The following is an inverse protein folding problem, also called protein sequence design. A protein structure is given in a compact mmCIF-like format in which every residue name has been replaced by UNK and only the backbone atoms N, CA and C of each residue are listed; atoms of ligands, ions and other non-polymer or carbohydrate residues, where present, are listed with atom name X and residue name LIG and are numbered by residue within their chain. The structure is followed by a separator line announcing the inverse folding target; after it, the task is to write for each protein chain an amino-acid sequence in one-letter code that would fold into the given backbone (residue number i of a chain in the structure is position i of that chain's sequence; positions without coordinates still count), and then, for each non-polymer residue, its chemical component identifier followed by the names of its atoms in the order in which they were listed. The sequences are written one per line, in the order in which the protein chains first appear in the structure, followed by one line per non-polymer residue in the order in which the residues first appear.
data_IF_358774506361
#
_entry.id   IF_358774506361
#
_cell.length_a   1.000
_cell.length_b   1.000
_cell.length_c   1.000
_cell.angle_alpha   90.00
_cell.angle_beta   90.00
_cell.angle_gamma   90.00
#
_symmetry.space_group_name_H-M   'P 1'
#
loop_
_entity.id
_entity.type
_entity.pdbx_description
1 polymer ?
#
# COMPACT_ATOMS: atom_id res chain seq x y z
N UNK A 1 70.58 -3.62 -0.03
CA UNK A 1 69.61 -2.45 -1.35
C UNK A 1 68.15 -2.69 -1.26
N UNK A 2 67.28 -2.69 -0.90
CA UNK A 2 66.10 -2.56 -0.94
C UNK A 2 65.83 -2.25 -2.70
N UNK A 3 65.11 -2.78 -3.72
CA UNK A 3 65.22 -2.27 -4.89
C UNK A 3 63.53 -1.76 -4.97
N UNK A 4 63.19 -0.66 -5.06
CA UNK A 4 61.92 0.42 -4.84
C UNK A 4 60.85 -0.45 -6.23
N UNK A 5 61.46 -1.11 -6.90
CA UNK A 5 60.61 -1.84 -8.35
C UNK A 5 59.59 -3.32 -7.69
N UNK A 6 60.45 -3.53 -6.44
CA UNK A 6 59.61 -4.85 -5.83
C UNK A 6 58.43 -4.40 -4.83
N UNK A 7 58.46 -2.90 -4.63
CA UNK A 7 57.44 -2.46 -4.05
C UNK A 7 56.36 -2.29 -4.77
N UNK A 8 56.55 -1.33 -5.89
CA UNK A 8 55.31 -1.31 -6.82
C UNK A 8 54.88 -2.39 -7.66
N UNK A 9 55.69 -3.67 -8.20
CA UNK A 9 55.40 -4.44 -8.53
C UNK A 9 54.13 -5.12 -7.67
N UNK A 10 54.47 -5.34 -6.00
CA UNK A 10 53.76 -5.95 -5.43
C UNK A 10 52.19 -4.97 -5.11
N UNK A 11 52.30 -3.97 -4.85
CA UNK A 11 51.10 -2.66 -4.93
C UNK A 11 49.97 -2.67 -6.10
N UNK A 12 51.09 -2.84 -7.36
CA UNK A 12 50.48 -3.35 -8.65
C UNK A 12 49.90 -4.64 -8.76
N UNK A 13 50.36 -5.52 -8.10
CA UNK A 13 49.25 -6.72 -7.96
C UNK A 13 48.55 -7.22 -6.91
N UNK A 14 48.99 -6.65 -5.70
CA UNK A 14 47.42 -6.00 -4.93
C UNK A 14 46.27 -5.19 -5.51
N UNK A 15 46.77 -4.32 -6.05
CA UNK A 15 45.39 -3.88 -7.22
C UNK A 15 44.57 -4.63 -8.22
N UNK A 16 45.38 -5.53 -8.80
CA UNK A 16 45.14 -6.45 -9.76
C UNK A 16 44.10 -7.14 -9.10
N UNK A 17 44.59 -8.29 -8.15
CA UNK A 17 44.01 -8.91 -7.37
C UNK A 17 42.63 -8.52 -6.61
N UNK A 18 42.82 -7.19 -5.98
CA UNK A 18 41.51 -6.75 -5.59
C UNK A 18 40.60 -6.07 -6.84
N UNK A 19 40.79 -5.63 -8.11
CA UNK A 19 39.90 -5.79 -9.39
C UNK A 19 39.51 -6.93 -9.35
N UNK A 20 40.48 -8.12 -9.69
CA UNK A 20 39.90 -9.18 -10.23
C UNK A 20 38.69 -9.87 -9.48
N UNK A 21 38.78 -9.59 -7.64
CA UNK A 21 37.89 -9.86 -6.83
C UNK A 21 36.82 -9.06 -7.40
N UNK A 22 37.12 -8.27 -6.97
CA UNK A 22 35.57 -7.01 -7.09
C UNK A 22 34.74 -6.72 -8.61
N UNK A 23 35.29 -7.50 -9.36
CA UNK A 23 34.99 -7.84 -11.15
C UNK A 23 34.27 -8.87 -10.75
N UNK A 24 34.79 -10.32 -10.32
CA UNK A 24 34.03 -11.25 -9.77
C UNK A 24 33.16 -11.54 -8.72
N UNK A 25 33.02 -10.50 -7.66
CA UNK A 25 31.67 -10.15 -6.74
C UNK A 25 30.83 -9.76 -7.98
N UNK A 26 31.41 -8.69 -8.61
CA UNK A 26 30.12 -7.91 -9.81
C UNK A 26 29.61 -8.87 -10.86
N UNK A 27 30.21 -9.46 -11.25
CA UNK A 27 29.90 -10.83 -12.00
C UNK A 27 28.97 -11.79 -11.33
N UNK A 28 29.15 -12.10 -10.50
CA UNK A 28 28.52 -13.13 -9.46
C UNK A 28 27.13 -12.56 -8.92
N UNK A 29 26.99 -11.43 -8.88
CA UNK A 29 25.79 -10.48 -8.54
C UNK A 29 25.49 -10.14 -9.48
N UNK A 30 25.95 -9.85 -10.39
CA UNK A 30 24.70 -9.71 -12.22
C UNK A 30 24.27 -11.08 -12.18
N UNK A 31 24.96 -12.40 -12.18
CA UNK A 31 24.65 -13.42 -12.49
C UNK A 31 23.02 -14.04 -11.51
N UNK A 32 23.58 -13.45 -10.20
CA UNK A 32 22.42 -13.69 -9.36
C UNK A 32 21.45 -12.79 -9.69
N UNK A 33 21.34 -11.73 -10.08
CA UNK A 33 20.24 -10.55 -10.89
C UNK A 33 19.60 -10.82 -11.69
N UNK A 34 20.21 -12.00 -12.33
CA UNK A 34 19.47 -12.49 -13.20
C UNK A 34 18.19 -13.38 -12.96
N UNK A 35 17.11 -12.79 -13.58
CA UNK A 35 15.33 -13.28 -13.77
C UNK A 35 15.73 -14.80 -14.07
N UNK A 36 14.83 -15.73 -13.45
CA UNK A 36 14.41 -16.98 -14.05
C UNK A 36 14.00 -16.91 -15.03
N UNK A 37 13.96 -18.18 -16.17
CA UNK A 37 13.49 -18.36 -17.34
C UNK A 37 11.75 -18.43 -16.81
N UNK A 38 10.87 -17.50 -17.74
CA UNK A 38 9.54 -17.58 -17.13
C UNK A 38 8.82 -16.77 -16.01
N UNK A 39 9.99 -16.03 -15.60
CA UNK A 39 9.86 -15.27 -14.21
C UNK A 39 9.35 -13.98 -14.92
N UNK A 40 8.11 -12.76 -13.96
CA UNK A 40 7.46 -11.81 -14.44
C UNK A 40 8.96 -10.63 -14.83
N UNK A 41 8.31 -9.75 -15.99
CA UNK A 41 9.19 -9.03 -16.73
C UNK A 41 9.39 -7.93 -15.65
N UNK A 42 10.17 -6.99 -15.82
CA UNK A 42 10.78 -6.04 -15.17
C UNK A 42 11.82 -4.99 -15.19
N UNK A 43 12.25 -3.81 -14.98
CA UNK A 43 12.75 -2.86 -15.02
C UNK A 43 14.31 -3.70 -14.85
N UNK A 44 15.66 -3.24 -15.42
CA UNK A 44 16.95 -3.42 -15.04
C UNK A 44 17.48 -2.90 -14.03
N UNK A 45 17.84 -3.51 -12.96
CA UNK A 45 18.15 -3.19 -11.80
C UNK A 45 19.70 -2.53 -12.16
N UNK A 46 20.43 -1.53 -10.98
CA UNK A 46 22.11 -1.39 -11.42
C UNK A 46 22.71 -2.60 -10.20
N UNK A 47 23.77 -2.81 -10.34
CA UNK A 47 24.60 -3.37 -9.55
C UNK A 47 24.55 -3.22 -8.26
N UNK A 48 24.38 -4.10 -7.13
CA UNK A 48 23.85 -4.06 -5.93
C UNK A 48 22.88 -3.32 -5.29
N UNK A 49 22.50 -2.32 -5.86
CA UNK A 49 21.38 -1.51 -5.70
C UNK A 49 19.94 -2.03 -5.94
N UNK A 50 20.03 -2.14 -6.88
CA UNK A 50 18.72 -3.16 -7.92
C UNK A 50 18.05 -1.80 -8.90
N UNK A 51 16.78 -1.84 -7.86
CA UNK A 51 15.97 -0.80 -8.49
C UNK A 51 15.28 0.12 -7.84
N UNK A 52 16.43 -0.11 -6.48
CA UNK A 52 16.12 0.92 -4.96
C UNK A 52 16.16 2.30 -5.33
N UNK A 53 17.16 2.07 -6.29
CA UNK A 53 17.98 3.82 -6.86
C UNK A 53 16.83 4.67 -7.80
N UNK A 54 16.08 3.70 -8.81
CA UNK A 54 15.04 4.39 -9.51
C UNK A 54 13.83 4.67 -8.60
N UNK A 55 13.29 3.86 -7.68
CA UNK A 55 12.78 4.08 -6.82
C UNK A 55 12.51 5.56 -5.90
N UNK A 56 13.41 5.25 -5.22
CA UNK A 56 13.98 6.48 -4.36
C UNK A 56 14.70 7.60 -4.73
N UNK A 57 14.93 7.52 -6.43
CA UNK A 57 15.02 9.15 -7.57
C UNK A 57 13.80 9.92 -7.70
N UNK A 58 13.08 8.76 -7.63
CA UNK A 58 11.53 8.74 -8.58
C UNK A 58 10.75 10.49 -7.34
N UNK A 59 10.28 11.20 -7.83
CA UNK A 59 9.96 12.48 -7.35
C UNK A 59 8.37 11.66 -6.32
N UNK A 60 7.84 10.81 -6.94
CA UNK A 60 6.76 10.09 -7.15
C UNK A 60 6.59 9.30 -5.45
N UNK A 61 5.87 8.44 -4.68
CA UNK A 61 5.97 7.69 -3.98
C UNK A 61 5.84 6.31 -4.37
N UNK A 62 6.30 5.42 -3.95
CA UNK A 62 6.64 3.97 -4.22
C UNK A 62 5.67 3.04 -5.02
N UNK A 63 4.10 2.97 -4.20
CA UNK A 63 3.17 2.58 -4.70
C UNK A 63 2.00 3.30 -6.35
N UNK A 64 2.80 4.80 -6.42
CA UNK A 64 2.09 5.55 -7.60
C UNK A 64 3.34 4.91 -8.64
N UNK A 65 4.55 5.09 -8.35
CA UNK A 65 5.71 3.97 -9.41
C UNK A 65 5.00 3.25 -9.46
N UNK A 66 5.17 2.11 -8.94
CA UNK A 66 4.85 0.73 -9.20
C UNK A 66 3.82 0.82 -10.29
N UNK A 67 2.86 1.39 -9.86
CA UNK A 67 1.08 2.08 -10.78
C UNK A 67 1.71 2.02 -12.11
N UNK A 68 2.70 3.01 -12.53
CA UNK A 68 2.86 3.92 -13.00
C UNK A 68 3.84 2.53 -14.20
N UNK A 69 4.57 1.66 -13.55
CA UNK A 69 5.69 0.45 -13.98
C UNK A 69 4.73 -0.60 -14.55
N UNK A 70 3.20 -0.82 -13.85
CA UNK A 70 2.74 -1.85 -14.36
C UNK A 70 1.66 -1.41 -16.04
N UNK A 71 1.62 -0.08 -16.19
CA UNK A 71 1.54 0.52 -17.73
C UNK A 71 2.50 -0.07 -18.55
N UNK A 72 3.54 -0.55 -18.29
CA UNK A 72 4.97 -0.71 -19.00
C UNK A 72 4.97 -2.15 -19.11
N UNK A 73 5.23 -3.03 -18.06
CA UNK A 73 5.22 -4.07 -18.09
C UNK A 73 4.04 -5.28 -17.72
N UNK A 74 2.72 -4.65 -17.43
CA UNK A 74 1.57 -5.52 -16.95
C UNK A 74 1.48 -5.45 -15.77
N UNK A 75 0.10 -6.06 -15.51
CA UNK A 75 -0.39 -5.99 -14.11
C UNK A 75 0.78 -7.03 -12.85
N UNK A 76 1.47 -8.18 -13.43
CA UNK A 76 2.36 -8.65 -12.65
C UNK A 76 3.55 -8.66 -13.52
N UNK A 77 4.41 -7.74 -12.53
CA UNK A 77 6.21 -7.17 -13.24
C UNK A 77 7.05 -7.64 -11.67
N UNK A 78 8.46 -8.13 -12.11
CA UNK A 78 9.40 -7.91 -10.85
C UNK A 78 10.31 -6.78 -10.85
N UNK A 79 10.77 -6.14 -9.40
CA UNK A 79 12.05 -5.63 -9.11
C UNK A 79 12.81 -6.30 -8.55
N UNK A 80 13.49 -5.80 -8.59
CA UNK A 80 15.13 -6.08 -7.43
C UNK A 80 15.68 -5.16 -6.12
N UNK A 81 14.87 -5.51 -5.08
CA UNK A 81 14.93 -4.69 -4.14
C UNK A 81 16.50 -4.74 -2.98
N UNK A 82 17.76 -4.62 -3.68
CA UNK A 82 19.28 -4.37 -3.15
C UNK A 82 19.49 -6.22 -3.37
N UNK A 83 18.92 -6.92 -4.15
CA UNK A 83 19.51 -8.68 -3.98
C UNK A 83 18.74 -9.41 -3.06
N UNK A 84 17.21 -9.16 -3.15
CA UNK A 84 15.98 -9.38 -2.80
C UNK A 84 15.18 -9.44 -4.14
N UNK A 85 14.82 -10.15 -5.22
CA UNK A 85 13.42 -10.58 -5.98
C UNK A 85 12.24 -10.17 -5.58
N UNK A 86 11.65 -9.22 -6.11
CA UNK A 86 10.28 -9.20 -5.76
C UNK A 86 9.00 -9.24 -7.16
N UNK A 87 7.94 -9.71 -6.80
CA UNK A 87 6.70 -9.90 -7.53
C UNK A 87 6.05 -8.62 -6.78
N UNK A 88 5.75 -7.71 -8.13
CA UNK A 88 4.53 -7.05 -7.70
C UNK A 88 3.16 -6.91 -8.35
N UNK A 89 2.41 -7.26 -7.52
CA UNK A 89 0.95 -7.81 -8.23
C UNK A 89 0.03 -6.00 -8.08
N UNK A 90 -0.68 -5.88 -9.44
CA UNK A 90 -1.32 -4.22 -9.56
C UNK A 90 -2.77 -5.38 -10.25
N UNK A 91 -3.83 -4.43 -9.66
CA UNK A 91 -5.15 -4.76 -9.94
C UNK A 91 -6.08 -5.66 -9.34
N UNK A 92 -7.21 -5.72 -9.60
CA UNK A 92 -7.82 -6.16 -8.46
C UNK A 92 -8.36 -7.84 -8.78
N UNK A 93 -8.31 -8.31 -9.49
CA UNK A 93 -8.37 -9.51 -10.41
C UNK A 93 -7.45 -10.21 -9.62
N UNK A 94 -5.50 -9.82 -10.51
CA UNK A 94 -4.64 -10.71 -9.68
C UNK A 94 -4.31 -10.94 -8.17
N UNK A 95 -4.64 -9.47 -7.24
CA UNK A 95 -4.79 -9.56 -6.16
C UNK A 95 -5.71 -10.73 -5.91
N UNK A 96 -6.74 -10.19 -6.08
CA UNK A 96 -7.87 -11.51 -5.66
C UNK A 96 -7.22 -12.95 -6.24
N UNK A 97 -7.01 -13.44 -7.35
CA UNK A 97 -6.50 -14.61 -7.92
C UNK A 97 -5.45 -15.24 -6.72
N UNK A 98 -3.98 -14.27 -6.69
CA UNK A 98 -3.20 -14.82 -5.49
C UNK A 98 -3.76 -14.73 -4.61
N UNK A 99 -3.96 -14.10 -3.76
CA UNK A 99 -4.78 -14.20 -2.33
C UNK A 99 -5.41 -14.91 -1.66
N UNK A 100 -6.89 -14.91 -2.50
CA UNK A 100 -7.87 -16.03 -1.92
C UNK A 100 -7.29 -17.16 -2.99
N UNK A 101 -7.34 -17.66 -4.21
CA UNK A 101 -7.01 -19.09 -4.25
C UNK A 101 -5.79 -19.37 -3.93
N UNK A 102 -4.62 -18.67 -4.23
CA UNK A 102 -3.01 -19.08 -3.78
C UNK A 102 -2.78 -19.01 -2.12
N UNK A 103 -3.72 -18.91 -0.78
CA UNK A 103 -3.72 -18.39 0.10
C UNK A 103 -2.41 -19.21 0.85
N UNK A 104 -2.25 -20.57 0.36
CA UNK A 104 -1.13 -21.18 1.60
C UNK A 104 0.19 -20.47 1.60
N UNK A 105 -0.05 -19.97 0.81
CA UNK A 105 1.32 -19.64 0.07
C UNK A 105 2.18 -18.05 0.94
N UNK A 106 1.14 -17.52 0.97
CA UNK A 106 1.87 -15.91 0.92
C UNK A 106 1.29 -15.73 3.30
N UNK A 107 2.88 -15.55 3.51
CA UNK A 107 3.07 -15.63 4.86
C UNK A 107 2.51 -14.21 5.95
N UNK A 108 3.48 -13.28 6.33
CA UNK A 108 3.36 -12.68 7.78
C UNK A 108 3.63 -11.02 7.70
N UNK A 109 3.41 -10.40 8.75
CA UNK A 109 2.97 -9.22 9.09
C UNK A 109 2.98 -8.71 10.28
N UNK A 110 2.97 -7.25 10.39
CA UNK A 110 3.39 -6.10 11.84
C UNK A 110 2.54 -5.11 11.78
N UNK A 111 1.86 -4.19 12.62
CA UNK A 111 0.81 -3.24 12.28
C UNK A 111 0.86 -1.88 12.76
N UNK A 112 0.13 -0.87 11.99
CA UNK A 112 0.01 0.60 12.27
C UNK A 112 -1.40 0.91 12.29
N UNK A 113 -1.51 2.00 13.03
CA UNK A 113 -3.22 2.81 12.91
C UNK A 113 -3.08 4.15 12.07
N UNK A 114 -4.30 4.89 12.20
CA UNK A 114 -4.90 5.51 10.81
C UNK A 114 -5.74 6.98 11.90
N UNK A 115 -5.50 8.43 10.76
CA UNK A 115 -6.81 9.40 11.16
C UNK A 115 -6.32 10.09 10.48
N UNK A 116 -7.04 10.55 8.67
CA UNK A 116 -6.74 12.21 8.63
C UNK A 116 -7.86 12.84 7.70
N UNK A 117 -8.76 12.57 7.21
CA UNK A 117 -9.73 13.12 6.05
C UNK A 117 -11.05 13.26 6.48
N UNK A 118 -11.80 13.14 7.35
CA UNK A 118 -13.06 13.54 8.12
C UNK A 118 -13.52 14.72 7.63
N UNK A 119 -13.17 15.95 7.53
CA UNK A 119 -13.47 16.97 7.53
C UNK A 119 -14.32 17.76 6.72
N UNK A 120 -14.47 17.23 5.55
CA UNK A 120 -15.21 17.89 4.28
C UNK A 120 -16.31 17.53 3.46
N UNK A 121 -17.33 16.84 4.51
CA UNK A 121 -18.56 16.05 3.93
C UNK A 121 -20.19 16.36 4.08
N UNK A 122 -19.83 18.17 4.05
CA UNK A 122 -20.98 18.62 4.08
C UNK A 122 -22.00 18.45 5.31
N UNK A 123 -21.54 18.40 6.48
CA UNK A 123 -22.40 17.88 7.63
C UNK A 123 -23.38 17.18 7.37
N UNK A 124 -23.45 16.47 6.33
CA UNK A 124 -24.27 15.07 6.21
C UNK A 124 -24.56 14.22 6.79
N UNK A 125 -23.28 13.88 7.52
CA UNK A 125 -22.98 12.87 8.40
C UNK A 125 -23.29 12.98 10.13
N UNK A 126 -23.10 14.23 10.24
CA UNK A 126 -23.71 14.93 11.68
C UNK A 126 -25.50 14.55 11.75
N UNK A 127 -26.13 15.42 10.70
CA UNK A 127 -27.04 14.92 10.17
C UNK A 127 -27.49 13.69 10.56
N UNK A 128 -27.35 12.76 10.01
CA UNK A 128 -27.24 11.20 10.06
C UNK A 128 -27.40 10.50 12.06
N UNK A 129 -25.88 10.88 12.43
CA UNK A 129 -25.92 11.21 13.70
C UNK A 129 -26.74 11.78 14.50
N UNK A 130 -27.40 12.25 14.48
CA UNK A 130 -28.65 13.49 14.65
C UNK A 130 -29.93 12.75 14.76
N UNK A 131 -29.73 12.33 13.27
CA UNK A 131 -31.50 11.82 13.29
C UNK A 131 -31.79 10.09 14.10
N UNK A 132 -30.63 9.17 13.58
CA UNK A 132 -30.21 7.81 14.56
C UNK A 132 -29.76 7.77 15.90
N UNK A 133 -29.04 8.60 16.22
CA UNK A 133 -28.27 8.49 17.93
C UNK A 133 -28.74 9.47 18.69
N UNK A 134 -28.63 10.81 17.99
CA UNK A 134 -29.48 12.15 18.62
C UNK A 134 -28.50 12.64 19.86
N UNK A 135 -28.31 13.79 20.42
CA UNK A 135 -27.25 14.52 21.28
C UNK A 135 -27.24 13.60 22.36
N UNK A 136 -28.13 13.06 22.86
CA UNK A 136 -27.75 12.39 24.33
C UNK A 136 -27.74 10.82 24.23
N UNK A 137 -28.23 10.42 22.77
CA UNK A 137 -27.33 8.82 22.66
C UNK A 137 -26.33 8.49 22.93
N UNK A 138 -25.78 7.14 22.85
CA UNK A 138 -24.16 6.66 23.15
C UNK A 138 -24.38 6.17 21.72
N UNK A 139 -23.14 6.38 20.87
CA UNK A 139 -22.86 5.42 19.90
C UNK A 139 -22.62 4.22 19.82
N UNK A 140 -23.37 3.48 19.26
CA UNK A 140 -23.56 1.89 19.20
C UNK A 140 -23.27 1.18 17.77
N UNK A 141 -22.23 0.12 17.68
CA UNK A 141 -22.15 -0.46 16.63
C UNK A 141 -23.35 -1.05 16.09
N UNK A 142 -24.37 -1.20 16.97
CA UNK A 142 -25.96 -1.80 16.31
C UNK A 142 -26.69 -0.65 15.51
N UNK A 143 -26.32 0.22 15.70
CA UNK A 143 -26.70 1.52 14.78
C UNK A 143 -26.18 1.63 13.41
N UNK A 144 -24.99 1.33 13.17
CA UNK A 144 -24.61 0.81 11.65
C UNK A 144 -25.59 0.97 10.69
N UNK A 145 -26.02 -0.17 10.87
CA UNK A 145 -27.27 -0.46 9.86
C UNK A 145 -28.02 0.12 9.62
N UNK A 146 -28.54 1.13 9.92
CA UNK A 146 -29.20 2.51 10.44
C UNK A 146 -28.81 3.96 9.51
N UNK A 147 -27.65 4.19 9.78
CA UNK A 147 -26.45 4.80 9.11
C UNK A 147 -25.85 4.83 7.53
N UNK A 148 -26.46 4.42 6.38
CA UNK A 148 -25.77 3.54 5.38
C UNK A 148 -24.88 5.09 4.83
N UNK A 149 -24.90 6.55 4.88
CA UNK A 149 -24.03 7.39 4.84
C UNK A 149 -22.86 7.65 5.24
N UNK A 150 -22.91 7.41 6.73
CA UNK A 150 -21.49 6.95 7.59
C UNK A 150 -20.90 6.03 7.05
N UNK A 151 -22.02 4.69 6.74
CA UNK A 151 -21.21 3.42 6.47
C UNK A 151 -19.92 3.84 5.19
N UNK A 152 -20.60 4.48 4.45
CA UNK A 152 -20.29 5.05 3.06
C UNK A 152 -18.97 5.66 3.26
N UNK A 153 -19.09 7.05 4.28
CA UNK A 153 -17.92 7.26 4.18
C UNK A 153 -16.78 6.78 4.84
N UNK A 154 -17.05 5.74 5.98
CA UNK A 154 -15.91 5.28 6.39
C UNK A 154 -15.31 3.87 4.95
N UNK A 155 -16.31 3.77 4.63
CA UNK A 155 -15.52 2.67 3.26
C UNK A 155 -15.00 3.81 2.03
N UNK A 156 -15.21 4.74 1.86
CA UNK A 156 -14.62 5.60 1.48
C UNK A 156 -13.17 6.33 1.98
N UNK A 157 -13.03 6.67 2.99
CA UNK A 157 -12.32 7.03 3.65
C UNK A 157 -10.81 5.37 4.01
N UNK A 158 -11.62 4.58 3.82
CA UNK A 158 -10.66 3.27 3.63
C UNK A 158 -10.06 2.94 2.24
N UNK A 159 -10.90 3.65 1.25
CA UNK A 159 -10.50 3.37 -0.54
C UNK A 159 -9.25 4.35 -0.15
N UNK A 160 -9.77 5.60 0.05
CA UNK A 160 -9.42 7.18 -0.83
C UNK A 160 -7.40 6.99 -0.11
N UNK A 161 -7.44 6.65 1.53
CA UNK A 161 -6.45 7.27 2.31
C UNK A 161 -5.40 6.11 1.68
N UNK A 162 -6.34 5.06 2.01
CA UNK A 162 -5.12 3.77 1.50
C UNK A 162 -3.82 3.74 2.13
N UNK A 163 -4.34 3.53 3.30
CA UNK A 163 -2.78 3.34 4.50
C UNK A 163 -1.96 2.51 4.58
N UNK A 164 -2.20 1.65 3.80
CA UNK A 164 -0.88 0.39 3.70
C UNK A 164 -1.10 0.15 1.83
N UNK A 165 -0.44 1.06 1.44
CA UNK A 165 -0.64 1.29 0.04
C UNK A 165 0.11 0.09 -0.82
N UNK A 166 1.48 -0.36 -0.04
CA UNK A 166 1.51 -1.54 -0.07
C UNK A 166 0.95 -2.52 0.40
N UNK A 167 0.48 -3.57 0.06
CA UNK A 167 -0.29 -4.86 1.16
C UNK A 167 1.22 -5.39 1.55
N UNK A 168 0.92 -5.68 2.72
CA UNK A 168 2.21 -6.03 3.96
C UNK A 168 3.07 -7.51 2.76
N UNK A 169 4.20 -7.44 2.21
CA UNK A 169 4.88 -8.20 1.82
C UNK A 169 4.32 -10.25 2.43
N UNK A 170 4.35 -10.65 1.44
CA UNK A 170 4.28 -12.01 0.82
C UNK A 170 5.58 -12.51 0.42
N UNK A 171 5.66 -14.19 0.81
CA UNK A 171 6.89 -14.58 0.03
C UNK A 171 5.87 -16.61 -0.52
N UNK A 172 6.83 -16.78 -1.23
CA UNK A 172 5.77 -17.60 -1.88
C UNK A 172 6.62 -19.75 -0.91
N UNK A 173 5.37 -20.31 -0.03
CA UNK A 173 5.75 -21.37 0.42
C UNK A 173 6.86 -22.29 -0.61
N UNK A 174 6.06 -22.73 -2.18
CA UNK A 174 6.09 -23.32 -2.81
C UNK A 174 6.60 -22.73 -4.86
N UNK A 175 6.75 -23.35 -5.73
CA UNK A 175 6.83 -22.79 -6.78
C UNK A 175 5.00 -22.90 -7.44
N UNK A 176 4.82 -21.68 -7.82
CA UNK A 176 3.95 -21.08 -8.29
C UNK A 176 4.01 -21.13 -9.88
N UNK A 177 2.64 -20.91 -10.67
CA UNK A 177 2.37 -20.44 -12.22
C UNK A 177 1.11 -19.55 -12.02
N UNK A 178 1.26 -17.91 -12.11
CA UNK A 178 -0.10 -17.29 -12.37
C UNK A 178 0.37 -16.05 -13.40
N UNK A 179 -1.01 -16.96 -13.76
CA UNK A 179 -1.26 -16.08 -15.28
C UNK A 179 -0.13 -15.91 -16.73
N UNK A 180 0.65 -17.60 -16.47
CA UNK A 180 1.59 -18.37 -17.00
C UNK A 180 3.20 -17.61 -16.90
N UNK A 181 3.07 -16.76 -15.51
CA UNK A 181 4.65 -16.39 -15.23
C UNK A 181 4.72 -17.54 -14.22
N UNK A 182 6.10 -18.04 -14.20
CA UNK A 182 6.92 -18.54 -13.63
C UNK A 182 6.97 -18.53 -11.97
N UNK A 183 6.85 -18.00 -10.84
CA UNK A 183 7.01 -17.60 -9.32
C UNK A 183 7.66 -18.95 -8.59
N UNK A 184 9.17 -19.39 -8.70
CA UNK A 184 9.43 -20.06 -7.72
C UNK A 184 9.39 -19.73 -6.29
N UNK A 185 9.62 -20.95 -5.69
CA UNK A 185 9.80 -20.68 -3.88
C UNK A 185 10.25 -19.87 -3.63
N UNK A 186 10.09 -19.08 -2.36
CA UNK A 186 10.96 -18.14 -1.76
C UNK A 186 10.90 -16.88 -2.72
N UNK A 187 10.02 -16.24 -3.27
CA UNK A 187 10.22 -15.16 -4.17
C UNK A 187 9.23 -14.14 -2.98
N UNK A 188 9.11 -13.08 -3.14
CA UNK A 188 8.98 -11.72 -2.30
C UNK A 188 7.70 -11.52 -3.36
N UNK A 189 6.14 -11.15 -2.64
CA UNK A 189 5.20 -10.71 -3.40
C UNK A 189 4.43 -9.45 -2.77
N UNK A 190 4.61 -8.85 -3.48
CA UNK A 190 4.57 -7.00 -2.86
C UNK A 190 2.63 -7.19 -3.36
N UNK A 191 1.61 -7.06 -2.73
CA UNK A 191 0.54 -6.52 -3.49
C UNK A 191 0.18 -4.77 -3.60
N UNK A 192 -0.11 -4.30 -4.87
CA UNK A 192 -0.17 -2.41 -4.32
C UNK A 192 -1.65 -2.64 -4.51
N UNK A 193 -2.06 -2.87 -3.31
CA UNK A 193 -3.25 -1.91 -3.03
C UNK A 193 -3.88 -1.00 -3.01
N UNK A 194 -3.01 0.24 -3.56
CA UNK A 194 -3.28 1.72 -4.42
C UNK A 194 -3.37 1.38 -5.74
N UNK A 195 -3.04 0.60 -6.60
CA UNK A 195 -3.43 -0.09 -7.58
C UNK A 195 -4.52 -0.56 -7.65
N UNK A 196 -5.13 -1.25 -6.87
CA UNK A 196 -6.36 -2.41 -7.01
C UNK A 196 -7.89 -0.53 -6.02
N UNK A 197 -7.87 -0.33 -5.27
CA UNK A 197 -8.53 1.30 -4.95
C UNK A 197 -8.49 2.27 -6.01
N UNK A 198 -7.59 2.56 -6.92
CA UNK A 198 -7.80 3.26 -7.62
C UNK A 198 -7.81 2.68 -9.20
N UNK A 199 -8.29 1.76 -9.38
CA UNK A 199 -8.37 1.22 -10.71
C UNK A 199 -9.72 1.70 -11.53
N UNK A 200 -9.82 2.46 -12.56
CA UNK A 200 -11.19 2.80 -13.05
C UNK A 200 -11.97 1.79 -13.33
N UNK A 201 -11.07 0.77 -13.89
CA UNK A 201 -12.09 -0.53 -13.87
C UNK A 201 -13.28 -0.66 -12.51
N UNK A 202 -12.74 -0.59 -11.63
CA UNK A 202 -13.62 -1.09 -10.43
C UNK A 202 -14.36 0.69 -9.92
N UNK A 203 -13.69 1.61 -10.07
CA UNK A 203 -13.69 2.94 -9.52
C UNK A 203 -14.47 4.20 -10.34
N UNK A 204 -15.37 4.26 -10.62
CA UNK A 204 -15.43 5.71 -11.52
C UNK A 204 -14.92 6.76 -10.44
N UNK A 205 -13.96 7.92 -11.31
CA UNK A 205 -13.48 8.92 -10.77
C UNK A 205 -12.74 8.81 -9.60
N UNK A 206 -11.81 7.88 -9.23
CA UNK A 206 -11.21 7.29 -8.68
C UNK A 206 -9.97 8.13 -7.70
N UNK A 207 -9.42 8.99 -8.40
CA UNK A 207 -9.39 10.72 -7.50
C UNK A 207 -9.93 11.07 -6.76
N UNK A 208 -11.12 11.25 -7.11
CA UNK A 208 -12.58 11.63 -6.43
C UNK A 208 -12.76 11.08 -5.26
N UNK A 209 -13.20 11.91 -3.98
CA UNK A 209 -13.73 11.06 -2.85
C UNK A 209 -15.10 11.45 -2.62
N UNK A 210 -15.28 10.34 -2.82
CA UNK A 210 -16.99 10.68 -3.35
C UNK A 210 -17.64 8.85 -2.43
N UNK A 211 -18.17 9.26 -1.07
CA UNK A 211 -18.82 8.20 -0.71
C UNK A 211 -20.04 7.40 -1.04
N UNK A 212 -20.91 8.40 -1.86
CA UNK A 212 -22.37 7.76 -2.77
C UNK A 212 -21.67 6.93 -3.44
N UNK A 213 -20.65 6.66 -3.94
CA UNK A 213 -20.54 5.19 -4.72
C UNK A 213 -20.47 4.04 -3.56
N UNK A 214 -20.95 4.35 -2.37
CA UNK A 214 -21.00 2.80 -1.62
C UNK A 214 -22.62 3.19 -0.91
N UNK A 215 -23.48 3.70 -2.01
CA UNK A 215 -24.84 3.57 -2.22
C UNK A 215 -25.72 2.87 -2.94
N UNK A 216 -26.45 2.34 -2.54
CA UNK A 216 -27.35 1.78 -3.98
C UNK A 216 -28.80 3.23 -4.18
N UNK A 217 -29.16 2.95 -5.33
CA UNK A 217 -30.19 3.74 -6.21
C UNK A 217 -31.44 4.01 -4.94
N UNK A 218 -31.63 3.38 -4.00
CA UNK A 218 -32.55 3.70 -2.46
C UNK A 218 -31.90 4.20 -1.29
N UNK A 219 -30.45 4.41 -1.32
CA UNK A 219 -30.05 5.16 -0.11
C UNK A 219 -29.25 4.02 0.43
N UNK A 220 -29.02 2.95 0.15
CA UNK A 220 -29.10 1.95 1.36
C UNK A 220 -27.10 1.24 1.35
N UNK A 221 -26.70 1.47 2.46
CA UNK A 221 -24.74 0.84 2.18
C UNK A 221 -25.03 -0.35 1.42
N UNK A 222 -24.23 -0.33 0.42
CA UNK A 222 -23.46 -1.26 -0.60
C UNK A 222 -22.36 -1.84 -1.24
N UNK A 223 -21.51 -2.51 0.03
CA UNK A 223 -20.33 -2.65 -0.14
C UNK A 223 -19.64 -3.44 -1.63
N UNK A 224 -18.43 -2.80 -2.12
CA UNK A 224 -17.57 -3.43 -3.09
C UNK A 224 -17.06 -4.33 -3.27
N UNK A 225 -17.07 -5.51 -3.67
CA UNK A 225 -15.57 -6.51 -3.73
C UNK A 225 -14.27 -5.71 -4.02
N UNK A 226 -14.55 -4.66 -4.81
CA UNK A 226 -12.57 -4.65 -4.61
C UNK A 226 -11.98 -3.72 -3.91
N UNK A 227 -13.23 -3.38 -2.86
CA UNK A 227 -12.45 -2.72 -1.25
C UNK A 227 -12.04 -3.35 -0.54
N UNK A 228 -10.73 -3.55 -0.68
CA UNK A 228 -10.03 -4.66 -0.08
C UNK A 228 -8.63 -3.64 1.24
N UNK A 229 -8.97 -2.87 1.60
CA UNK A 229 -7.99 -1.94 2.50
C UNK A 229 -7.44 -2.99 3.39
N UNK A 230 -8.31 -4.14 3.92
CA UNK A 230 -7.88 -5.40 4.83
C UNK A 230 -7.26 -6.24 4.35
N UNK A 231 -6.71 -5.93 3.07
CA UNK A 231 -6.08 -7.17 2.62
C UNK A 231 -6.99 -8.47 1.73
N UNK A 232 -6.97 -9.49 1.29
CA UNK A 232 -7.82 -10.42 1.15
C UNK A 232 -6.97 -11.97 1.60
N UNK A 233 -7.43 -12.91 1.69
CA UNK A 233 -6.95 -14.56 1.70
C UNK A 233 -6.90 -14.82 3.02
N UNK A 234 -6.00 -15.87 3.35
CA UNK A 234 -5.50 -16.57 5.06
C UNK A 234 -4.98 -15.42 5.51
N UNK A 235 -4.42 -14.51 4.68
CA UNK A 235 -3.74 -12.98 5.62
C UNK A 235 -4.47 -11.76 5.36
N UNK A 236 -5.81 -12.07 5.28
CA UNK A 236 -6.48 -10.72 5.65
C UNK A 236 -6.67 -9.96 6.85
N UNK A 237 -6.62 -9.04 7.22
CA UNK A 237 -6.81 -8.47 8.61
C UNK A 237 -7.78 -9.09 9.38
N UNK A 238 -7.13 -10.04 10.53
CA UNK A 238 -8.21 -10.98 11.53
C UNK A 238 -8.74 -9.83 12.81
N UNK A 239 -8.15 -8.13 12.84
CA UNK A 239 -8.58 -7.18 13.42
C UNK A 239 -9.44 -6.51 12.39
N UNK A 240 -10.27 -6.64 11.41
CA UNK A 240 -10.99 -6.06 10.20
C UNK A 240 -12.45 -5.48 10.49
N UNK A 241 -12.80 -6.15 11.85
CA UNK A 241 -13.97 -6.11 12.20
C UNK A 241 -13.95 -5.45 13.37
N UNK A 242 -12.76 -5.68 14.37
CA UNK A 242 -12.34 -4.41 15.53
C UNK A 242 -12.26 -3.36 14.74
N UNK A 243 -11.23 -3.06 13.72
CA UNK A 243 -10.63 -1.69 12.80
C UNK A 243 -12.14 -1.07 12.60
N UNK A 244 -13.02 -1.72 11.99
CA UNK A 244 -14.47 -1.24 11.50
C UNK A 244 -15.10 -0.55 12.45
N UNK A 245 -15.58 -1.31 13.66
CA UNK A 245 -16.09 -1.06 15.08
C UNK A 245 -15.37 0.15 15.99
N UNK A 246 -14.13 0.26 15.76
CA UNK A 246 -13.32 1.41 16.43
C UNK A 246 -13.38 2.71 15.41
N UNK A 247 -13.48 2.85 14.29
CA UNK A 247 -13.62 3.67 13.70
C UNK A 247 -15.01 3.93 14.04
N UNK A 248 -16.16 3.43 13.40
CA UNK A 248 -17.54 3.46 13.55
C UNK A 248 -17.41 4.39 14.58
N UNK A 249 -17.20 4.04 15.78
CA UNK A 249 -17.81 4.62 17.51
C UNK A 249 -16.89 5.89 17.74
N UNK A 250 -15.66 5.90 17.31
CA UNK A 250 -14.67 7.28 17.35
C UNK A 250 -14.85 8.01 16.33
N UNK A 251 -15.71 7.71 15.21
CA UNK A 251 -16.06 8.57 13.78
C UNK A 251 -17.24 9.73 14.51
N UNK A 252 -18.39 8.17 14.58
CA UNK A 252 -19.79 9.34 15.14
C UNK A 252 -19.47 9.72 16.41
N UNK A 253 -18.67 8.84 17.71
CA UNK A 253 -18.86 10.55 18.92
C UNK A 253 -18.13 11.60 18.98
N UNK A 254 -16.87 11.26 17.72
CA UNK A 254 -16.22 12.73 17.69
C UNK A 254 -17.54 13.79 16.99
N UNK A 255 -17.92 13.44 15.45
CA UNK A 255 -19.05 13.94 14.73
C UNK A 255 -20.20 14.40 15.59
N UNK A 256 -20.34 13.99 16.49
CA UNK A 256 -22.09 14.02 17.29
C UNK A 256 -21.79 15.21 18.69
N UNK A 257 -20.23 15.12 19.00
CA UNK A 257 -19.85 16.29 20.20
C UNK A 257 -19.63 17.30 19.47
N UNK A 258 -18.45 17.47 18.05
CA UNK A 258 -17.64 18.52 17.48
C UNK A 258 -18.08 18.89 16.45
N UNK A 259 -18.08 20.14 15.95
CA UNK A 259 -17.70 20.59 14.40
C UNK A 259 -16.15 20.46 14.47
N UNK A 260 -15.69 19.53 13.30
CA UNK A 260 -14.37 19.70 13.25
C UNK A 260 -13.99 20.45 12.35
N UNK A 261 -12.62 21.27 12.36
CA UNK A 261 -12.41 22.22 11.30
C UNK A 261 -10.92 22.57 11.43
N UNK A 262 -9.97 23.07 9.93
CA UNK A 262 -8.82 23.83 10.15
C UNK A 262 -8.67 25.07 10.86
N UNK A 263 -7.70 25.40 11.63
CA UNK A 263 -7.57 27.16 12.25
C UNK A 263 -7.11 28.05 10.98
N UNK A 264 -7.72 29.22 10.91
CA UNK A 264 -7.38 30.11 9.39
C UNK A 264 -7.41 29.51 8.18
N UNK A 265 -8.04 28.54 7.95
CA UNK A 265 -8.63 28.30 6.78
C UNK A 265 -6.86 27.16 5.83
N UNK A 266 -5.45 27.09 7.32
CA UNK A 266 -4.76 26.37 7.02
C UNK A 266 -5.09 24.78 6.69
N UNK A 267 -5.18 24.71 5.01
CA UNK A 267 -5.36 23.40 4.82
C UNK A 267 -4.19 22.41 5.20
N UNK A 268 -4.26 21.27 5.48
CA UNK A 268 -2.92 20.71 6.38
C UNK A 268 -2.03 19.94 4.56
N UNK A 269 -0.80 20.17 4.22
CA UNK A 269 -0.23 19.55 3.16
C UNK A 269 -0.72 17.98 3.12
N UNK A 270 -1.29 17.42 2.30
CA UNK A 270 -1.76 16.34 1.80
C UNK A 270 -1.03 15.09 1.32
N UNK A 271 0.38 15.61 1.24
CA UNK A 271 1.39 14.98 1.12
C UNK A 271 2.21 14.22 1.98
N UNK A 272 1.81 12.52 2.05
CA UNK A 272 2.04 11.83 3.22
C UNK A 272 3.08 11.75 3.59
N UNK A 273 3.85 11.73 5.19
CA UNK A 273 4.71 11.44 5.30
C UNK A 273 5.35 9.61 4.80
N UNK A 274 5.82 9.08 3.99
CA UNK A 274 6.59 7.71 4.01
C UNK A 274 6.93 7.08 4.86
N UNK A 275 6.01 6.21 5.40
CA UNK A 275 6.53 5.39 6.09
C UNK A 275 5.83 3.38 5.45
N UNK A 276 6.06 2.81 6.82
CA UNK A 276 5.08 1.25 6.52
C UNK A 276 3.81 1.35 6.35
N UNK A 277 2.93 2.73 6.57
CA UNK A 277 1.99 3.03 6.32
C UNK A 277 2.19 4.82 5.91
N UNK A 278 1.36 5.12 5.22
CA UNK A 278 1.12 6.68 4.73
C UNK A 278 0.37 6.98 5.75
N UNK A 279 1.41 8.21 6.42
CA UNK A 279 1.41 8.78 7.77
C UNK A 279 0.87 10.21 7.49
N UNK A 280 0.32 10.96 7.75
CA UNK A 280 -0.41 12.45 8.02
C UNK A 280 0.99 13.33 8.28
N UNK A 281 1.26 14.42 7.66
CA UNK A 281 2.75 15.21 8.33
C UNK A 281 1.80 15.77 9.91
N UNK A 282 2.31 16.37 10.30
CA UNK A 282 1.79 17.31 11.92
C UNK A 282 1.16 18.48 11.26
N UNK A 283 -0.22 18.29 11.76
CA UNK A 283 -1.30 19.46 11.01
C UNK A 283 -2.45 19.27 12.76
N UNK A 284 -2.92 21.17 12.96
CA UNK A 284 -3.72 21.12 13.57
C UNK A 284 -5.36 21.29 13.07
N UNK A 285 -6.40 20.29 13.85
CA UNK A 285 -7.69 20.76 13.87
C UNK A 285 -7.92 21.66 15.29
N UNK A 286 -9.16 22.30 14.74
CA UNK A 286 -9.84 23.20 15.89
C UNK A 286 -11.02 22.23 15.96
N UNK A 287 -11.54 21.71 17.44
CA UNK A 287 -13.09 20.74 18.00
C UNK A 287 -13.83 21.86 18.96
N UNK A 288 -14.28 22.39 18.08
CA UNK A 288 -15.73 23.34 19.08
C UNK A 288 -16.85 22.53 18.64
N UNK A 289 -17.15 22.46 20.31
CA UNK A 289 -18.21 21.59 20.80
C UNK A 289 -19.39 21.97 20.33
N UNK A 290 -20.45 21.13 20.13
CA UNK A 290 -21.75 21.01 19.32
C UNK A 290 -22.72 21.19 20.10
#
# INVERSE_FOLDING_TARGET
MWEPHSAEAFVAALGGVFFLLLFALGVRQLLKQRRPSGFPPGPSGLPFIGNIYSLAASAELPHVYMKKQSQVYGEIFSLDLGGISAVVLNGYDVVKECLVHQSEIFADRPCLPLFMKMTKMGGQVQKEIDLIIGPSGKPSWDEKCKMPYTEAVLHEVLRFCNIVPLGIFHATSEDAVVRGYSIPKGTTVITNLYSVHFDEKYWRDPEIFYPERFLDSSGHFAKKEALIPFSLGRRHCLGEQLARMEMFLFFTALLQRFHLHFPHELVPNLKPRLGMTLQPQPYLICAERR
#
